data_IF_127409909613
#
_entry.id   IF_127409909613
#
_cell.length_a   1.000
_cell.length_b   1.000
_cell.length_c   1.000
_cell.angle_alpha   90.00
_cell.angle_beta   90.00
_cell.angle_gamma   90.00
#
_symmetry.space_group_name_H-M   'P 1'
#
loop_
_entity.id
_entity.type
_entity.pdbx_description
1 polymer ?
#
# COMPACT_ATOMS: atom_id res chain seq x y z
N UNK A 1 -6.62 5.95 5.60
CA UNK A 1 -7.48 5.99 4.03
C UNK A 1 -6.60 6.78 3.44
N UNK A 2 -5.81 6.28 2.63
CA UNK A 2 -4.94 7.52 1.81
C UNK A 2 -6.10 7.95 0.76
N UNK A 3 -6.93 9.20 0.78
CA UNK A 3 -7.31 10.37 0.50
C UNK A 3 -6.22 10.71 -1.00
N UNK A 4 -6.96 10.25 -1.98
CA UNK A 4 -6.32 10.87 -3.07
C UNK A 4 -6.92 12.29 -3.99
N UNK A 5 -5.69 12.65 -4.21
CA UNK A 5 -6.09 14.28 -4.96
C UNK A 5 -5.76 14.28 -6.37
N UNK A 6 -7.27 14.48 -6.92
CA UNK A 6 -6.78 13.95 -8.64
C UNK A 6 -6.58 15.34 -9.20
N UNK A 7 -5.71 15.51 -9.63
CA UNK A 7 -5.34 16.74 -10.91
C UNK A 7 -5.34 16.07 -12.28
N UNK A 8 -6.38 16.32 -12.51
CA UNK A 8 -6.65 15.57 -14.00
C UNK A 8 -6.40 14.28 -14.07
N UNK A 9 -5.36 13.55 -15.19
CA UNK A 9 -5.14 11.97 -15.37
C UNK A 9 -4.17 11.54 -13.75
N UNK A 10 -3.64 12.35 -13.04
CA UNK A 10 -2.89 12.27 -12.18
C UNK A 10 -3.48 12.51 -10.49
N UNK A 11 -3.71 11.16 -10.41
CA UNK A 11 -3.70 10.63 -8.79
C UNK A 11 -2.99 10.72 -7.66
N UNK A 12 -2.69 11.45 -6.94
CA UNK A 12 -1.82 11.75 -5.87
C UNK A 12 -2.22 11.69 -4.35
N UNK A 13 -1.31 10.27 -4.17
CA UNK A 13 -2.15 10.37 -2.47
C UNK A 13 -1.83 11.24 -1.53
N UNK A 14 -2.87 11.27 -0.73
CA UNK A 14 -2.47 13.10 0.02
C UNK A 14 -1.52 12.44 0.85
N UNK A 15 -1.10 11.42 1.48
CA UNK A 15 0.02 10.91 2.28
C UNK A 15 1.77 11.59 1.59
N UNK A 16 1.65 11.17 0.42
CA UNK A 16 2.54 11.96 -0.43
C UNK A 16 2.94 12.98 -0.23
N UNK A 17 1.73 14.08 -0.36
CA UNK A 17 1.76 15.84 0.04
C UNK A 17 2.50 15.95 0.92
N UNK A 18 1.35 15.56 1.86
CA UNK A 18 2.07 15.53 3.67
C UNK A 18 3.62 15.14 3.77
N UNK A 19 4.42 13.79 3.16
CA UNK A 19 5.49 13.83 3.00
C UNK A 19 6.26 14.46 2.87
N UNK A 20 6.17 14.89 1.32
CA UNK A 20 6.96 16.00 0.95
C UNK A 20 6.95 17.73 1.53
N UNK A 21 5.61 17.91 1.81
CA UNK A 21 5.39 19.22 2.57
C UNK A 21 6.28 18.98 4.15
N UNK A 22 6.12 18.02 4.72
CA UNK A 22 7.11 18.02 6.19
C UNK A 22 8.76 17.84 5.80
N UNK A 23 9.12 17.12 4.54
CA UNK A 23 10.30 16.95 3.88
C UNK A 23 11.02 18.63 3.85
N UNK A 24 10.11 19.15 3.09
CA UNK A 24 10.49 20.52 2.55
C UNK A 24 10.82 21.71 3.83
N UNK A 25 9.80 21.86 4.55
CA UNK A 25 9.87 22.04 6.30
C UNK A 25 11.14 21.54 6.78
N UNK A 26 11.34 20.67 6.97
CA UNK A 26 12.45 19.90 7.56
C UNK A 26 13.79 20.41 6.88
N UNK A 27 14.07 20.24 5.60
CA UNK A 27 15.26 20.80 5.15
C UNK A 27 15.44 22.30 4.88
N UNK A 28 14.40 22.72 4.82
CA UNK A 28 14.11 24.36 5.09
C UNK A 28 15.16 24.70 6.55
N UNK A 29 14.77 24.14 7.84
CA UNK A 29 14.95 24.33 8.81
C UNK A 29 16.39 23.91 8.92
N UNK A 30 16.73 22.96 8.39
CA UNK A 30 18.64 22.52 8.47
C UNK A 30 19.02 23.70 8.10
N UNK A 31 19.25 24.04 6.61
CA UNK A 31 19.41 24.87 6.00
C UNK A 31 19.88 25.95 6.41
N UNK A 32 18.72 26.47 7.03
CA UNK A 32 18.79 27.87 7.85
C UNK A 32 19.57 28.14 9.09
N UNK A 33 19.70 27.22 9.67
CA UNK A 33 20.55 26.91 10.64
C UNK A 33 22.11 26.70 10.48
N UNK A 34 22.34 26.07 8.96
CA UNK A 34 23.58 25.85 8.56
C UNK A 34 23.94 27.16 7.96
N UNK A 35 23.54 27.97 7.35
CA UNK A 35 23.59 29.21 6.87
C UNK A 35 24.03 30.30 7.98
N UNK A 36 23.11 30.04 8.93
CA UNK A 36 23.48 30.98 10.28
C UNK A 36 24.87 31.36 10.91
N UNK A 37 25.23 29.65 10.37
CA UNK A 37 26.83 29.30 11.12
C UNK A 37 27.77 29.49 9.83
N UNK A 38 27.52 30.25 8.58
CA UNK A 38 28.36 30.61 7.54
C UNK A 38 28.16 29.56 6.37
N UNK A 39 27.70 28.31 6.80
CA UNK A 39 28.11 26.92 6.08
C UNK A 39 26.84 26.61 5.04
N UNK A 40 26.82 25.26 4.47
CA UNK A 40 25.55 24.76 3.50
C UNK A 40 25.57 23.52 3.55
N UNK A 41 24.56 22.82 3.99
CA UNK A 41 24.26 21.60 4.23
C UNK A 41 24.89 20.34 3.44
N UNK A 42 25.33 21.30 2.12
CA UNK A 42 25.70 20.78 0.47
C UNK A 42 25.08 19.20 0.88
N UNK A 43 25.89 18.63 0.28
CA UNK A 43 25.44 16.85 -0.10
C UNK A 43 24.73 15.88 1.33
N UNK A 44 25.18 16.63 2.36
CA UNK A 44 24.12 15.92 3.28
C UNK A 44 23.05 16.07 3.14
N UNK A 45 22.19 17.26 3.05
CA UNK A 45 20.70 17.63 2.56
C UNK A 45 20.10 16.40 1.96
N UNK A 46 20.67 15.91 1.08
CA UNK A 46 20.38 15.08 -0.14
C UNK A 46 20.57 13.64 0.54
N UNK A 47 21.86 13.41 0.90
CA UNK A 47 22.17 12.32 1.82
C UNK A 47 21.39 11.49 2.82
N UNK A 48 20.98 12.49 3.51
CA UNK A 48 20.00 12.32 4.70
C UNK A 48 18.39 11.63 4.08
N UNK A 49 17.92 12.42 3.52
CA UNK A 49 16.37 12.16 2.76
C UNK A 49 17.05 10.54 2.24
N UNK A 50 17.74 10.54 1.41
CA UNK A 50 18.14 9.20 0.84
C UNK A 50 18.42 7.73 1.69
N UNK A 51 19.25 8.19 2.82
CA UNK A 51 19.06 6.77 3.22
C UNK A 51 18.44 6.31 4.33
N UNK A 52 17.54 7.36 4.73
CA UNK A 52 16.06 6.78 5.07
C UNK A 52 15.54 6.88 4.37
N UNK A 53 15.00 6.98 3.06
CA UNK A 53 14.79 5.99 1.69
C UNK A 53 15.30 4.65 1.72
N UNK A 54 16.58 4.53 1.61
CA UNK A 54 17.05 3.25 1.53
C UNK A 54 16.91 2.48 2.67
N UNK A 55 16.66 2.95 3.93
CA UNK A 55 16.58 2.13 4.90
C UNK A 55 15.13 1.86 5.37
N UNK A 56 14.43 2.54 4.63
CA UNK A 56 12.98 2.36 4.64
C UNK A 56 12.35 0.90 3.72
N UNK A 57 13.38 0.55 2.59
CA UNK A 57 12.82 -0.36 1.86
C UNK A 57 13.56 -1.30 2.22
N UNK A 58 14.80 -1.23 2.81
CA UNK A 58 15.18 -2.78 3.42
C UNK A 58 14.66 -3.22 4.75
N UNK A 59 14.36 -2.68 5.73
CA UNK A 59 13.43 -2.90 6.71
C UNK A 59 12.08 -3.37 6.20
N UNK A 60 11.79 -2.93 5.51
CA UNK A 60 10.64 -3.79 4.64
C UNK A 60 10.81 -5.13 4.00
N UNK A 61 11.81 -5.46 3.13
CA UNK A 61 12.36 -6.37 2.28
C UNK A 61 12.63 -7.21 3.60
N UNK A 62 13.26 -6.93 4.83
CA UNK A 62 13.61 -7.65 5.65
C UNK A 62 12.55 -8.35 6.45
N UNK A 63 11.67 -7.35 6.55
CA UNK A 63 10.32 -7.55 7.75
C UNK A 63 9.49 -8.98 6.82
N UNK A 64 9.30 -9.19 5.34
CA UNK A 64 8.81 -10.07 4.48
C UNK A 64 9.89 -10.54 3.66
N UNK A 65 10.87 -11.14 4.25
CA UNK A 65 11.80 -11.47 3.49
C UNK A 65 11.57 -13.08 2.94
N UNK A 66 10.47 -14.03 3.50
CA UNK A 66 9.79 -14.95 3.06
C UNK A 66 9.18 -14.57 1.68
N UNK A 67 8.84 -13.45 1.42
CA UNK A 67 7.86 -13.46 0.11
C UNK A 67 8.47 -13.17 -1.16
N UNK A 68 10.10 -12.33 -0.49
CA UNK A 68 11.03 -12.42 -2.00
C UNK A 68 12.11 -13.85 -1.91
N UNK A 69 12.37 -14.81 -1.44
CA UNK A 69 13.33 -15.79 -1.22
C UNK A 69 12.57 -16.95 -2.61
N UNK A 70 11.69 -16.89 -3.29
CA UNK A 70 10.88 -18.03 -3.95
C UNK A 70 11.15 -18.03 -5.24
N UNK A 71 11.91 -17.33 -5.92
CA UNK A 71 12.77 -17.47 -7.20
C UNK A 71 13.62 -16.13 -7.26
N UNK A 72 14.23 -16.20 -8.64
CA UNK A 72 15.10 -14.78 -9.21
C UNK A 72 14.37 -13.84 -9.27
N UNK A 73 13.16 -13.84 -10.20
CA UNK A 73 12.14 -12.59 -10.16
C UNK A 73 11.60 -12.09 -8.74
N UNK A 74 11.64 -12.85 -7.94
CA UNK A 74 11.24 -12.13 -6.53
C UNK A 74 12.13 -11.59 -6.21
N UNK A 75 13.75 -12.38 -5.91
CA UNK A 75 14.48 -10.83 -5.69
C UNK A 75 15.11 -10.11 -6.24
N UNK A 76 14.83 -9.88 -7.91
CA UNK A 76 14.45 -8.32 -8.73
C UNK A 76 13.40 -7.93 -7.79
N UNK A 77 12.08 -7.93 -7.58
CA UNK A 77 11.45 -7.87 -7.29
C UNK A 77 11.45 -6.97 -5.31
N UNK A 78 12.68 -7.29 -4.98
CA UNK A 78 13.51 -6.56 -3.74
C UNK A 78 13.58 -4.98 -3.70
N UNK A 79 14.05 -4.50 -5.54
CA UNK A 79 14.03 -3.24 -6.35
C UNK A 79 13.12 -3.25 -6.69
N UNK A 80 12.13 -3.22 -6.73
CA UNK A 80 10.78 -3.23 -7.55
C UNK A 80 9.77 -1.63 -6.28
N UNK A 81 10.26 -0.27 -6.43
CA UNK A 81 9.73 0.23 -5.36
C UNK A 81 7.90 0.73 -6.08
N UNK A 82 7.17 -0.01 -6.82
CA UNK A 82 5.64 0.05 -7.11
C UNK A 82 5.00 -0.43 -6.68
N UNK A 83 5.11 -1.92 -5.82
CA UNK A 83 4.45 -2.45 -4.66
C UNK A 83 4.28 -1.69 -3.25
N UNK A 84 4.84 -0.84 -3.25
CA UNK A 84 4.42 0.74 -2.07
C UNK A 84 5.34 -0.29 -0.70
N UNK A 85 6.15 -1.01 -1.04
CA UNK A 85 6.79 -1.90 0.42
C UNK A 85 7.50 -0.78 0.98
N UNK A 86 7.28 -0.14 2.48
CA UNK A 86 8.35 0.39 3.10
C UNK A 86 7.68 0.65 3.99
N UNK A 87 8.73 0.36 4.88
CA UNK A 87 8.63 0.76 6.32
C UNK A 87 9.22 1.86 7.38
N UNK A 88 8.21 2.65 7.19
CA UNK A 88 8.76 4.14 7.74
C UNK A 88 9.67 4.51 8.80
N UNK A 89 9.38 3.27 10.21
CA UNK A 89 10.33 2.89 11.52
C UNK A 89 11.51 3.34 10.85
N UNK A 90 12.09 2.03 10.17
CA UNK A 90 13.31 1.76 10.26
C UNK A 90 14.03 3.18 9.04
N UNK A 91 13.20 3.36 8.48
CA UNK A 91 13.71 4.77 7.72
C UNK A 91 14.23 5.76 8.50
N UNK A 92 13.27 6.07 9.68
CA UNK A 92 13.37 7.05 10.53
C UNK A 92 14.44 6.93 11.18
N UNK A 93 14.86 5.34 11.59
CA UNK A 93 15.67 5.26 12.53
C UNK A 93 17.21 5.23 11.74
N UNK A 94 17.01 4.78 10.26
CA UNK A 94 18.34 5.13 9.29
C UNK A 94 18.85 6.79 9.20
N UNK A 95 18.06 7.81 8.98
CA UNK A 95 18.02 8.94 9.12
C UNK A 95 18.47 9.84 10.37
N UNK A 96 17.84 9.22 11.60
CA UNK A 96 18.68 9.29 13.14
C UNK A 96 20.00 8.88 13.12
N UNK A 97 20.18 7.78 13.16
CA UNK A 97 21.46 7.03 12.91
C UNK A 97 22.68 8.24 12.18
N UNK A 98 22.21 8.29 11.02
CA UNK A 98 22.54 9.25 9.98
C UNK A 98 23.30 10.41 10.39
N UNK A 99 22.08 11.15 10.80
CA UNK A 99 22.24 12.87 11.66
C UNK A 99 23.05 12.49 13.01
N UNK A 100 23.31 11.35 14.27
CA UNK A 100 23.81 11.25 15.10
C UNK A 100 25.14 11.27 15.02
N UNK A 101 25.32 10.51 13.44
CA UNK A 101 27.01 9.96 13.51
C UNK A 101 27.64 11.24 13.01
N UNK A 102 27.10 12.54 12.32
CA UNK A 102 27.36 13.34 11.62
C UNK A 102 27.84 14.16 12.65
N UNK A 103 26.76 14.81 13.97
CA UNK A 103 27.14 15.52 14.96
C UNK A 103 28.06 14.94 15.99
N UNK A 104 28.19 13.28 16.52
CA UNK A 104 29.03 12.73 16.91
C UNK A 104 30.51 13.25 16.11
N UNK A 105 30.87 13.06 14.98
CA UNK A 105 31.82 13.58 14.25
C UNK A 105 32.25 15.56 14.24
N UNK A 106 31.40 15.76 15.01
CA UNK A 106 31.57 17.36 15.25
C UNK A 106 31.42 18.02 13.81
N UNK A 107 30.56 16.84 13.01
CA UNK A 107 30.16 17.92 11.55
C UNK A 107 29.09 18.80 11.73
N UNK A 108 29.54 19.73 10.96
CA UNK A 108 28.71 21.34 10.83
C UNK A 108 27.13 20.96 10.64
N UNK A 109 26.94 20.05 9.79
CA UNK A 109 25.41 19.63 9.41
C UNK A 109 24.54 18.94 10.39
N UNK A 110 25.61 18.02 11.26
CA UNK A 110 24.92 16.96 12.10
C UNK A 110 23.76 17.58 12.99
N UNK A 111 24.29 18.47 13.91
CA UNK A 111 22.93 19.01 14.88
C UNK A 111 21.98 20.12 13.91
N UNK A 112 22.21 20.48 12.56
CA UNK A 112 20.80 21.08 11.94
C UNK A 112 19.92 20.19 11.59
N UNK A 113 20.83 19.22 10.90
CA UNK A 113 20.02 17.92 10.49
C UNK A 113 19.45 17.00 11.27
N UNK A 114 19.34 16.97 12.49
CA UNK A 114 18.16 16.64 13.52
C UNK A 114 17.35 17.21 13.32
N UNK A 115 18.17 18.49 14.00
CA UNK A 115 16.39 19.73 14.47
C UNK A 115 16.07 19.67 12.77
N UNK A 116 16.39 19.34 11.52
CA UNK A 116 15.50 19.35 10.57
C UNK A 116 14.71 18.41 10.64
N UNK A 117 15.08 16.87 10.79
CA UNK A 117 14.15 15.73 11.18
C UNK A 117 13.32 15.96 12.43
N UNK A 118 13.68 16.49 13.29
CA UNK A 118 12.41 16.76 14.32
C UNK A 118 11.16 17.74 13.45
N UNK A 119 11.85 18.15 12.77
CA UNK A 119 10.38 19.25 12.07
C UNK A 119 9.67 18.24 11.50
N UNK A 120 10.61 17.46 10.82
CA UNK A 120 9.80 16.30 9.99
C UNK A 120 8.87 15.35 10.77
N UNK A 121 9.51 15.16 11.92
CA UNK A 121 8.39 14.13 12.06
C UNK A 121 7.66 14.91 13.24
N UNK A 122 7.49 15.72 13.63
CA UNK A 122 6.11 16.78 14.29
C UNK A 122 5.02 17.12 13.27
N UNK A 123 5.56 17.28 12.06
CA UNK A 123 4.95 17.32 10.70
C UNK A 123 4.51 16.32 10.31
N UNK A 124 4.73 15.49 9.85
CA UNK A 124 4.61 14.28 9.59
C UNK A 124 3.80 12.77 11.07
N UNK A 125 3.76 13.18 11.94
CA UNK A 125 3.08 12.55 12.81
C UNK A 125 2.02 13.53 13.22
N UNK A 126 2.07 14.52 13.49
CA UNK A 126 0.56 15.69 13.76
C UNK A 126 -0.34 15.57 12.46
N UNK A 127 0.55 15.54 11.59
CA UNK A 127 -0.69 15.14 10.12
C UNK A 127 -1.19 13.56 10.21
N UNK A 128 -0.44 12.86 10.23
CA UNK A 128 -0.67 11.45 10.74
C UNK A 128 -1.90 11.17 12.04
N UNK A 129 -1.79 12.37 13.30
CA UNK A 129 -2.86 12.30 14.11
C UNK A 129 -4.29 12.60 13.87
N UNK A 130 -3.79 14.00 12.87
CA UNK A 130 -5.17 14.74 12.59
C UNK A 130 -5.86 13.99 11.77
N UNK A 131 -5.53 13.39 10.82
CA UNK A 131 -6.00 12.30 9.43
C UNK A 131 -6.94 11.13 10.11
N UNK A 132 -6.37 10.80 11.31
CA UNK A 132 -7.03 9.85 12.14
C UNK A 132 -7.67 10.28 13.18
N UNK A 133 -7.89 11.05 13.73
CA UNK A 133 -9.06 12.04 14.46
C UNK A 133 -10.02 12.58 13.40
N UNK A 134 -9.89 13.16 12.58
CA UNK A 134 -10.79 13.21 11.43
C UNK A 134 -11.28 12.15 10.46
N UNK A 135 -10.74 10.83 10.27
CA UNK A 135 -11.33 10.07 9.87
C UNK A 135 -12.60 9.59 10.11
N UNK A 136 -13.77 9.22 9.47
CA UNK A 136 -14.88 8.90 9.86
C UNK A 136 -14.50 7.12 10.12
N UNK A 137 -15.58 6.41 10.12
CA UNK A 137 -15.52 4.93 10.52
C UNK A 137 -15.03 4.59 9.37
N UNK A 138 -14.26 3.08 9.23
CA UNK A 138 -14.14 2.54 8.23
C UNK A 138 -15.36 2.33 6.85
N UNK A 139 -15.09 2.65 5.82
CA UNK A 139 -16.46 1.61 4.64
C UNK A 139 -16.57 0.65 4.85
N UNK A 140 -17.47 0.39 4.97
CA UNK A 140 -18.27 -0.81 4.99
C UNK A 140 -18.50 -1.67 3.70
N UNK A 141 -18.57 -2.73 3.64
CA UNK A 141 -18.92 -3.60 2.46
C UNK A 141 -20.16 -3.59 1.64
N UNK A 142 -20.40 -2.71 0.52
CA UNK A 142 -21.30 -2.12 0.00
C UNK A 142 -22.17 -3.47 0.01
N UNK A 143 -23.72 -2.80 0.19
CA UNK A 143 -24.72 -3.85 -0.02
C UNK A 143 -25.33 -3.59 -1.38
N UNK A 144 -24.82 -4.70 -2.17
CA UNK A 144 -25.38 -5.09 -3.58
C UNK A 144 -24.91 -6.55 -3.61
N UNK A 145 -26.06 -6.90 -5.08
CA UNK A 145 -25.86 -8.00 -5.56
C UNK A 145 -24.91 -8.45 -6.67
N UNK A 146 -23.77 -8.90 -7.08
CA UNK A 146 -23.37 -9.09 -8.25
C UNK A 146 -23.65 -10.42 -9.16
N UNK A 147 -23.18 -10.64 -10.22
CA UNK A 147 -23.76 -11.68 -11.30
C UNK A 147 -22.02 -12.38 -11.24
N UNK A 148 -21.63 -13.67 -10.90
CA UNK A 148 -20.85 -13.84 -11.03
C UNK A 148 -20.35 -14.94 -12.30
N UNK A 149 -19.14 -15.11 -12.88
CA UNK A 149 -19.27 -15.71 -14.51
C UNK A 149 -19.49 -16.79 -14.90
N UNK A 150 -20.12 -17.45 -13.66
CA UNK A 150 -20.98 -19.05 -13.80
C UNK A 150 -22.42 -18.37 -13.72
N UNK A 151 -22.75 -17.48 -13.82
CA UNK A 151 -24.32 -16.82 -14.03
C UNK A 151 -24.91 -16.98 -11.94
N UNK A 152 -24.40 -17.29 -10.70
CA UNK A 152 -24.71 -17.15 -9.67
C UNK A 152 -24.62 -16.12 -9.37
N UNK A 153 -25.73 -15.79 -8.45
CA UNK A 153 -25.34 -14.48 -7.54
C UNK A 153 -24.79 -14.60 -6.28
N UNK A 154 -24.40 -13.34 -6.34
CA UNK A 154 -23.38 -13.19 -4.85
C UNK A 154 -23.86 -11.83 -4.27
N UNK A 155 -24.06 -12.19 -2.66
CA UNK A 155 -24.94 -11.03 -2.07
C UNK A 155 -23.64 -10.50 -1.32
N UNK A 156 -23.05 -9.43 -1.49
CA UNK A 156 -21.79 -9.24 -0.45
C UNK A 156 -22.26 -9.01 0.92
N UNK A 157 -23.29 -8.30 1.70
CA UNK A 157 -23.56 -8.94 2.48
C UNK A 157 -23.57 -9.98 3.54
N UNK A 158 -23.99 -10.87 2.43
CA UNK A 158 -23.72 -12.83 3.11
C UNK A 158 -22.19 -13.13 3.46
N UNK A 159 -21.19 -12.32 2.97
CA UNK A 159 -19.74 -12.15 2.91
C UNK A 159 -19.72 -12.42 4.25
N UNK A 160 -20.46 -11.07 5.54
CA UNK A 160 -19.62 -10.73 6.61
C UNK A 160 -19.34 -11.70 7.62
N UNK A 161 -18.72 -11.92 8.54
CA UNK A 161 -18.30 -12.77 9.27
C UNK A 161 -16.79 -14.01 8.51
N UNK A 162 -16.97 -13.41 7.80
CA UNK A 162 -15.22 -13.88 6.26
C UNK A 162 -14.66 -12.87 5.90
N UNK A 163 -13.09 -12.32 6.41
CA UNK A 163 -12.33 -11.72 5.26
C UNK A 163 -12.62 -11.80 4.27
N UNK A 164 -12.65 -10.27 3.25
CA UNK A 164 -12.35 -10.62 1.86
C UNK A 164 -11.44 -9.88 1.09
N UNK A 165 -11.16 -10.29 0.35
CA UNK A 165 -10.16 -9.44 -0.37
C UNK A 165 -11.08 -9.34 -1.95
N UNK A 166 -11.14 -7.85 -2.60
CA UNK A 166 -11.55 -7.81 -3.67
C UNK A 166 -11.16 -7.00 -4.37
N UNK A 167 -10.27 -7.46 -5.73
CA UNK A 167 -9.48 -7.23 -6.73
C UNK A 167 -10.58 -6.97 -8.01
N UNK A 168 -10.28 -5.07 -8.28
CA UNK A 168 -10.72 -4.69 -9.68
C UNK A 168 -9.74 -4.99 -10.64
N UNK A 169 -9.84 -5.53 -11.87
CA UNK A 169 -9.24 -6.00 -13.25
C UNK A 169 -10.06 -5.80 -14.06
N UNK A 170 -8.58 -5.88 -15.06
CA UNK A 170 -9.41 -5.83 -16.65
C UNK A 170 -8.62 -6.89 -17.34
N UNK A 171 -8.83 -7.54 -18.34
CA UNK A 171 -7.74 -8.67 -18.97
C UNK A 171 -6.79 -7.83 -19.75
N UNK A 172 -7.18 -6.62 -20.03
CA UNK A 172 -6.54 -5.33 -21.23
C UNK A 172 -5.61 -4.72 -20.45
N UNK A 173 -5.46 -4.80 -18.69
CA UNK A 173 -4.95 -4.15 -17.97
C UNK A 173 -3.36 -5.33 -17.37
N UNK A 174 -2.42 -4.32 -18.07
CA UNK A 174 -1.01 -5.00 -18.04
C UNK A 174 -0.25 -5.64 -16.38
N UNK A 175 -0.38 -4.09 -15.67
CA UNK A 175 -0.16 -4.31 -14.17
C UNK A 175 -1.17 -5.32 -13.49
N UNK A 176 -2.59 -5.34 -13.81
CA UNK A 176 -3.39 -6.30 -13.01
C UNK A 176 -3.04 -8.25 -13.83
N UNK A 177 -2.43 -8.39 -14.67
CA UNK A 177 -2.49 -9.18 -15.37
C UNK A 177 -0.89 -9.85 -14.29
N UNK A 178 -0.33 -8.84 -14.24
CA UNK A 178 1.42 -9.11 -13.55
C UNK A 178 1.18 -10.09 -12.11
N UNK A 179 -0.33 -9.31 -11.26
CA UNK A 179 -0.67 -9.64 -9.93
C UNK A 179 -1.32 -10.75 -9.61
N UNK A 180 -1.84 -11.24 -10.86
CA UNK A 180 -2.50 -12.34 -10.90
C UNK A 180 -2.20 -13.37 -10.39
N UNK A 181 -1.10 -13.75 -10.43
CA UNK A 181 -0.28 -15.21 -9.93
C UNK A 181 0.03 -14.84 -8.69
N UNK A 182 0.25 -13.78 -8.34
CA UNK A 182 0.83 -14.02 -6.79
C UNK A 182 -0.79 -13.55 -6.05
N UNK A 183 -1.83 -13.52 -6.21
CA UNK A 183 -3.09 -13.06 -6.10
C UNK A 183 -4.52 -14.35 -5.82
N UNK A 184 -4.04 -14.99 -7.01
CA UNK A 184 -4.17 -16.56 -6.84
C UNK A 184 -3.53 -17.63 -5.71
N UNK A 185 -2.25 -17.30 -5.77
CA UNK A 185 -1.24 -18.18 -4.88
C UNK A 185 -1.74 -17.88 -3.01
N UNK A 186 -2.32 -16.67 -3.31
CA UNK A 186 -2.70 -16.13 -1.54
C UNK A 186 -3.98 -16.85 -1.55
N UNK A 187 -4.88 -16.92 -2.02
CA UNK A 187 -6.62 -17.27 -2.49
C UNK A 187 -6.48 -18.84 -2.19
N UNK A 188 -4.73 -20.13 -2.52
CA UNK A 188 -4.85 -20.94 -2.60
C UNK A 188 -3.92 -21.32 -0.81
N UNK A 189 -3.70 -20.21 -0.66
CA UNK A 189 -2.99 -20.46 0.77
C UNK A 189 -3.41 -19.70 1.73
N UNK A 190 -4.20 -19.29 1.43
CA UNK A 190 -5.24 -18.49 2.75
C UNK A 190 -7.09 -18.72 2.33
N UNK A 191 -7.02 -20.36 2.71
CA UNK A 191 -8.42 -20.35 2.30
C UNK A 191 -9.68 -20.14 3.36
N UNK A 192 -9.45 -19.36 4.18
CA UNK A 192 -9.96 -18.74 4.90
C UNK A 192 -10.43 -17.09 4.66
N UNK A 193 -9.57 -17.03 3.86
CA UNK A 193 -10.22 -15.53 3.30
C UNK A 193 -11.25 -15.51 1.85
N UNK A 194 -12.04 -14.83 1.51
CA UNK A 194 -12.98 -15.02 0.63
C UNK A 194 -11.94 -13.97 -0.89
N UNK A 195 -11.55 -14.29 -1.83
CA UNK A 195 -11.23 -14.07 -2.89
C UNK A 195 -12.53 -13.12 -3.66
N UNK A 196 -12.60 -12.20 -4.70
CA UNK A 196 -13.50 -11.56 -5.30
C UNK A 196 -12.28 -10.93 -6.13
N UNK A 197 -12.99 -11.47 -7.92
CA UNK A 197 -12.28 -10.73 -8.78
C UNK A 197 -13.07 -10.36 -9.75
N UNK A 198 -13.15 -8.77 -9.32
CA UNK A 198 -14.60 -7.89 -9.90
C UNK A 198 -13.70 -7.10 -11.46
N UNK A 199 -14.19 -8.09 -12.25
CA UNK A 199 -13.72 -7.29 -13.66
C UNK A 199 -14.67 -6.07 -14.09
N UNK A 200 -13.84 -5.30 -14.68
CA UNK A 200 -14.24 -4.01 -15.19
C UNK A 200 -14.87 -3.82 -16.54
N UNK A 201 -15.68 -4.02 -17.38
CA UNK A 201 -16.49 -3.01 -18.44
C UNK A 201 -16.09 -4.02 -19.48
N UNK A 202 -16.27 -5.64 -19.43
CA UNK A 202 -15.54 -6.33 -20.42
C UNK A 202 -16.63 -7.19 -20.64
N UNK A 203 -17.28 -7.68 -21.90
CA UNK A 203 -17.71 -8.85 -22.57
C UNK A 203 -17.52 -10.28 -21.38
N UNK A 204 -19.01 -10.99 -20.70
CA UNK A 204 -18.80 -12.13 -20.42
C UNK A 204 -17.69 -13.34 -21.08
N UNK A 205 -17.96 -13.22 -22.54
CA UNK A 205 -17.48 -14.16 -23.22
C UNK A 205 -15.63 -13.97 -23.25
N UNK A 206 -15.20 -12.78 -23.20
CA UNK A 206 -14.06 -11.98 -23.24
C UNK A 206 -13.36 -12.76 -22.08
N UNK A 207 -14.04 -11.83 -20.80
CA UNK A 207 -13.86 -13.01 -19.27
C UNK A 207 -13.67 -14.11 -19.03
N UNK A 208 -14.54 -15.04 -19.80
CA UNK A 208 -14.51 -16.67 -19.72
C UNK A 208 -13.15 -17.00 -19.89
N UNK A 209 -12.98 -16.44 -21.21
CA UNK A 209 -11.69 -16.84 -21.94
C UNK A 209 -10.68 -16.85 -21.06
N UNK A 210 -10.52 -15.46 -20.69
CA UNK A 210 -9.14 -15.22 -19.81
C UNK A 210 -8.66 -15.60 -18.47
N UNK A 211 -10.18 -15.90 -17.95
CA UNK A 211 -10.09 -16.78 -16.68
C UNK A 211 -10.05 -18.28 -16.58
N UNK A 212 -10.50 -19.39 -17.94
CA UNK A 212 -10.21 -20.12 -18.05
C UNK A 212 -8.86 -20.47 -18.35
N UNK A 213 -8.38 -19.12 -19.08
CA UNK A 213 -6.75 -19.27 -19.33
C UNK A 213 -5.54 -19.04 -18.20
N UNK A 214 -6.31 -18.52 -16.99
CA UNK A 214 -5.44 -17.99 -16.02
C UNK A 214 -5.76 -18.76 -14.72
N UNK A 215 -6.82 -19.55 -14.56
CA UNK A 215 -7.26 -20.67 -13.76
C UNK A 215 -8.25 -19.57 -12.58
N UNK A 216 -9.13 -18.47 -13.10
CA UNK A 216 -9.63 -17.68 -12.06
C UNK A 216 -11.36 -18.57 -12.31
N UNK A 217 -11.41 -19.08 -10.72
CA UNK A 217 -12.65 -19.61 -10.18
C UNK A 217 -14.13 -18.89 -10.26
N UNK A 218 -14.69 -19.15 -11.54
CA UNK A 218 -15.68 -18.79 -12.11
C UNK A 218 -16.96 -18.23 -10.87
N UNK A 219 -16.89 -18.61 -9.79
CA UNK A 219 -17.65 -18.53 -9.36
C UNK A 219 -17.40 -16.94 -8.49
N UNK A 220 -15.95 -16.73 -7.97
CA UNK A 220 -15.31 -15.83 -7.73
C UNK A 220 -15.22 -14.36 -8.55
N UNK A 221 -15.40 -14.76 -9.79
CA UNK A 221 -15.14 -13.64 -10.85
C UNK A 221 -16.79 -13.30 -11.39
N UNK A 222 -16.98 -11.85 -11.05
CA UNK A 222 -17.66 -10.79 -11.04
C UNK A 222 -17.45 -9.94 -12.01
N UNK A 223 -19.06 -9.97 -12.76
CA UNK A 223 -19.49 -9.26 -14.03
C UNK A 223 -19.33 -7.79 -13.47
N UNK A 224 -18.73 -6.80 -13.95
CA UNK A 224 -19.11 -5.06 -13.79
C UNK A 224 -19.13 -4.68 -14.84
N UNK A 225 -20.31 -5.24 -15.87
CA UNK A 225 -20.48 -4.81 -17.05
C UNK A 225 -21.20 -2.87 -17.43
N UNK A 226 -21.18 -2.71 -16.18
CA UNK A 226 -22.03 -0.97 -16.07
C UNK A 226 -21.32 -0.06 -15.07
N UNK A 227 -20.11 -0.62 -14.55
CA UNK A 227 -19.64 0.00 -13.48
C UNK A 227 -20.14 0.21 -12.57
N UNK A 228 -21.14 -0.13 -12.19
CA UNK A 228 -22.03 -0.36 -10.62
C UNK A 228 -21.27 -0.60 -9.48
N UNK A 229 -20.65 -2.32 -9.83
CA UNK A 229 -19.80 -2.51 -8.75
C UNK A 229 -18.55 -1.46 -7.89
N UNK A 230 -17.37 -1.51 -9.14
CA UNK A 230 -16.98 -0.61 -8.74
C UNK A 230 -17.04 1.32 -7.98
N UNK A 231 -18.50 1.65 -9.02
CA UNK A 231 -18.68 2.77 -8.12
C UNK A 231 -19.03 2.84 -6.74
N UNK A 232 -19.43 1.81 -6.08
CA UNK A 232 -20.24 0.90 -4.86
C UNK A 232 -19.29 1.04 -4.00
N UNK A 233 -18.03 0.61 -4.63
CA UNK A 233 -16.67 0.06 -3.91
C UNK A 233 -16.42 1.91 -4.18
N UNK A 234 -16.25 2.76 -4.63
CA UNK A 234 -15.88 4.08 -4.55
C UNK A 234 -14.22 3.90 -5.46
N UNK A 235 -14.38 3.14 -6.54
CA UNK A 235 -12.61 2.71 -6.52
C UNK A 235 -13.15 2.76 -8.45
N UNK A 236 -12.49 3.37 -9.16
CA UNK A 236 -12.03 2.85 -10.96
C UNK A 236 -10.84 2.54 -11.38
N UNK A 237 -9.37 3.30 -10.81
CA UNK A 237 -8.24 2.50 -10.85
C UNK A 237 -8.09 1.56 -10.91
N UNK A 238 -7.30 0.82 -11.81
CA UNK A 238 -6.66 -0.32 -12.31
C UNK A 238 -5.10 -0.75 -12.13
N UNK A 239 -4.94 -1.32 -11.27
CA UNK A 239 -5.61 -2.76 -10.78
C UNK A 239 -6.16 -1.71 -9.44
N UNK A 240 -7.18 -1.78 -8.57
CA UNK A 240 -7.14 -1.68 -7.31
C UNK A 240 -7.27 -2.93 -6.42
N UNK A 241 -7.29 -3.16 -5.32
CA UNK A 241 -6.95 -4.02 -4.30
C UNK A 241 -7.91 -3.92 -3.07
N UNK A 242 -8.64 -4.55 -2.66
CA UNK A 242 -9.70 -3.51 -1.28
C UNK A 242 -9.94 -5.35 -0.54
N UNK A 243 -9.30 -4.54 0.95
CA UNK A 243 -9.05 -5.11 2.25
C UNK A 243 -10.16 -5.15 3.10
N UNK A 244 -11.48 -6.30 3.45
CA UNK A 244 -12.19 -6.34 4.47
C UNK A 244 -11.81 -7.14 5.38
N UNK A 245 -12.23 -6.77 6.37
CA UNK A 245 -11.90 -7.74 7.94
C UNK A 245 -13.17 -8.31 8.38
N UNK A 246 -13.21 -9.86 8.63
CA UNK A 246 -14.34 -10.28 8.70
C UNK A 246 -16.27 -9.68 9.51
N UNK A 247 -15.59 -8.34 10.35
CA UNK A 247 -16.82 -7.41 10.56
C UNK A 247 -17.53 -6.70 8.96
N UNK A 248 -16.67 -6.93 8.12
CA UNK A 248 -17.31 -5.93 6.64
C UNK A 248 -16.33 -4.59 7.17
N UNK A 249 -15.38 -4.36 7.75
CA UNK A 249 -15.01 -3.19 7.42
C UNK A 249 -13.62 -3.12 6.68
N UNK A 250 -13.50 -2.22 5.81
CA UNK A 250 -12.35 -1.72 4.95
C UNK A 250 -11.06 -1.32 6.12
N UNK A 251 -10.70 -2.24 5.68
CA UNK A 251 -9.31 -2.34 6.55
C UNK A 251 -8.14 -1.77 6.17
N UNK A 252 -8.06 -2.10 4.45
CA UNK A 252 -6.84 -1.83 3.65
C UNK A 252 -7.49 -1.63 2.33
N UNK A 253 -6.37 -0.58 1.63
CA UNK A 253 -7.05 -0.35 0.39
C UNK A 253 -5.27 -0.40 -0.24
N UNK A 254 -5.24 -0.65 -1.37
CA UNK A 254 -3.98 -0.66 -2.66
C UNK A 254 -4.12 -0.30 -4.17
N UNK A 255 -4.16 0.45 -4.53
CA UNK A 255 -3.89 1.19 -5.96
C UNK A 255 -2.68 0.76 -6.35
N UNK A 256 -3.14 0.29 -7.30
CA UNK A 256 -1.46 -0.54 -8.32
C UNK A 256 -1.41 -1.79 -7.79
N UNK A 257 -0.17 -2.03 -8.62
CA UNK A 257 -0.11 -3.84 -8.37
C UNK A 257 0.39 -4.24 -7.27
N UNK A 258 0.14 -5.34 -6.51
CA UNK A 258 1.03 -6.14 -5.10
C UNK A 258 1.48 -7.14 -5.84
N UNK A 259 2.51 -6.69 -4.75
CA UNK A 259 3.83 -7.91 -4.61
C UNK A 259 3.42 -8.98 -3.46
N UNK A 260 4.07 -10.18 -3.43
CA UNK A 260 3.58 -10.99 -2.84
C UNK A 260 4.29 -10.66 -1.34
N UNK A 261 4.72 -9.71 -1.01
CA UNK A 261 5.51 -9.16 0.14
C UNK A 261 4.61 -8.11 0.19
N UNK A 262 4.02 -7.02 0.08
CA UNK A 262 3.09 -6.13 -0.32
C UNK A 262 1.73 -7.12 0.54
N UNK A 263 1.25 -7.56 -0.28
CA UNK A 263 0.16 -8.54 -0.25
C UNK A 263 -0.04 -9.49 1.15
N UNK A 264 1.02 -10.06 1.86
CA UNK A 264 1.18 -10.44 2.97
C UNK A 264 0.90 -9.47 4.05
N UNK A 265 1.27 -8.38 3.71
CA UNK A 265 1.27 -7.17 4.73
C UNK A 265 -0.39 -6.79 4.97
N UNK A 266 -0.76 -6.74 3.51
CA UNK A 266 -2.89 -6.71 3.56
C UNK A 266 -3.49 -7.63 4.17
N UNK A 267 -3.01 -8.61 3.85
CA UNK A 267 -3.78 -9.87 4.51
C UNK A 267 -3.59 -10.06 6.00
N UNK A 268 -2.37 -9.66 6.64
CA UNK A 268 -2.29 -9.85 8.20
C UNK A 268 -3.41 -8.80 8.75
N UNK A 269 -3.63 -7.84 7.79
CA UNK A 269 -4.55 -6.85 8.93
C UNK A 269 -6.02 -6.99 8.92
N UNK A 270 -6.37 -7.93 7.73
CA UNK A 270 -7.46 -8.64 7.62
C UNK A 270 -7.71 -10.11 8.37
N UNK A 271 -7.02 -10.31 9.04
CA UNK A 271 -7.19 -11.53 9.77
C UNK A 271 -7.13 -11.19 11.18
N UNK A 272 -8.17 -12.22 11.93
CA UNK A 272 -8.16 -11.97 13.41
C UNK A 272 -6.99 -12.00 13.80
N UNK A 273 -6.67 -11.14 15.24
CA UNK A 273 -5.33 -11.70 15.64
C UNK A 273 -5.27 -13.18 16.18
N UNK A 274 -4.04 -14.05 16.03
CA UNK A 274 -3.84 -15.04 15.57
C UNK A 274 -3.78 -15.07 17.52
N UNK A 275 -5.01 -16.19 17.84
CA UNK A 275 -4.95 -16.53 19.32
C UNK A 275 -3.39 -17.13 19.71
N UNK A 276 -2.83 -16.85 20.09
CA UNK A 276 -1.38 -17.30 20.81
C UNK A 276 -1.89 -18.34 21.60
N UNK A 277 -2.00 -19.48 20.55
CA UNK A 277 -1.90 -20.81 21.22
C UNK A 277 -0.68 -21.50 21.82
N UNK A 278 -1.20 -21.04 23.27
CA UNK A 278 -0.04 -20.95 24.27
C UNK A 278 0.64 -22.55 24.45
N UNK A 279 1.61 -23.24 24.09
CA UNK A 279 1.93 -24.70 24.29
C UNK A 279 1.46 -25.69 25.43
#
# INVERSE_FOLDING_TARGET
MDQVFQLGPLALPVSWLVLFVAWQAGSFTAERRVRRQGHTLGLHGWLLPLAGWVGARAGFVWAHWDGYTGSAASILGMLDIRDGGWNPWTGLLVALVYGLVLAWRAHVAGRPLLWGLGVFCALWLGANAVSRAVAGPPPQLPVFSAVALDASTLHLPDLTGTPVVINLWASWCPPCRREMPVLLQAQRDYPQIRFLWVNQGEAPDVVQRFSAQHGLPSKAVLLDIQGRPAQMLGHSTLPTTLFYNAQGQLADLRTGEVSAGSLGQHLQRIQPPTEIRSP
#
